data_IF_651869012345
#
_entry.id   IF_651869012345
#
_cell.length_a   1.000
_cell.length_b   1.000
_cell.length_c   1.000
_cell.angle_alpha   90.00
_cell.angle_beta   90.00
_cell.angle_gamma   90.00
#
_symmetry.space_group_name_H-M   'P 1'
#
loop_
_entity.id
_entity.type
_entity.pdbx_description
1 polymer ?
#
# COMPACT_ATOMS: atom_id res chain seq x y z
N UNK A 1 -16.47 33.32 -6.37
CA UNK A 1 -15.56 31.79 -5.94
C UNK A 1 -15.46 31.53 -4.47
N UNK A 2 -15.88 30.57 -3.93
CA UNK A 2 -16.68 30.64 -2.95
C UNK A 2 -15.58 30.57 -1.56
N UNK A 3 -16.15 30.70 -0.21
CA UNK A 3 -15.03 31.12 0.67
C UNK A 3 -14.21 29.87 1.41
N UNK A 4 -14.44 28.90 0.45
CA UNK A 4 -13.61 27.52 0.99
C UNK A 4 -12.51 27.27 -0.11
N UNK A 5 -12.29 27.73 -1.42
CA UNK A 5 -11.64 28.25 -2.43
C UNK A 5 -10.41 29.33 -1.70
N UNK A 6 -10.99 30.13 -1.37
CA UNK A 6 -10.31 31.30 -0.91
C UNK A 6 -8.95 30.78 0.34
N UNK A 7 -10.05 30.07 1.26
CA UNK A 7 -9.36 29.11 2.40
C UNK A 7 -8.07 28.26 2.32
N UNK A 8 -8.90 27.52 0.67
CA UNK A 8 -7.67 26.52 0.16
C UNK A 8 -6.34 27.23 -0.54
N UNK A 9 -6.41 28.19 -1.32
CA UNK A 9 -5.66 29.19 -1.97
C UNK A 9 -4.55 29.77 -0.87
N UNK A 10 -5.63 30.26 0.10
CA UNK A 10 -4.41 31.14 1.19
C UNK A 10 -3.99 29.44 2.13
N UNK A 11 -4.31 28.78 2.22
CA UNK A 11 -3.47 27.29 2.56
C UNK A 11 -1.86 26.64 1.74
N UNK A 12 -2.67 26.53 0.89
CA UNK A 12 -1.71 26.75 -0.46
C UNK A 12 -0.25 27.71 -0.75
N UNK A 13 -1.00 28.88 -0.68
CA UNK A 13 0.22 29.72 -1.37
C UNK A 13 0.47 30.30 0.10
N UNK A 14 0.90 29.70 1.41
CA UNK A 14 1.48 29.61 2.60
C UNK A 14 2.01 28.11 2.35
N UNK A 15 2.44 27.31 2.19
CA UNK A 15 3.07 25.90 2.37
C UNK A 15 4.00 26.20 0.98
N UNK A 16 3.51 26.75 0.11
CA UNK A 16 4.55 27.39 -0.89
C UNK A 16 5.77 28.46 -0.40
N UNK A 17 5.25 29.38 0.20
CA UNK A 17 6.01 30.29 0.93
C UNK A 17 7.16 29.88 1.91
N UNK A 18 6.65 29.13 2.46
CA UNK A 18 7.61 28.13 3.33
C UNK A 18 7.94 26.63 2.80
N UNK A 19 8.10 26.87 1.51
CA UNK A 19 8.68 25.31 0.74
C UNK A 19 8.30 23.48 1.33
N UNK A 20 6.97 24.22 1.92
CA UNK A 20 6.04 23.05 2.65
C UNK A 20 5.39 21.63 1.53
N UNK A 21 5.28 22.99 0.10
CA UNK A 21 4.20 22.46 -0.92
C UNK A 21 4.62 20.99 -1.11
N UNK A 22 4.29 19.90 -1.37
CA UNK A 22 4.49 18.51 -2.35
C UNK A 22 4.06 18.56 -3.62
N UNK A 23 4.60 17.89 -3.95
CA UNK A 23 4.61 17.56 -5.59
C UNK A 23 5.15 15.99 -5.75
N UNK A 24 3.91 15.01 -6.51
CA UNK A 24 4.41 13.44 -6.23
C UNK A 24 5.54 13.55 -7.92
N UNK A 25 6.45 13.28 -7.92
CA UNK A 25 7.44 12.54 -9.02
C UNK A 25 6.76 11.38 -9.55
N UNK A 26 6.82 11.24 -10.58
CA UNK A 26 6.59 10.31 -10.94
C UNK A 26 8.14 9.70 -11.70
N UNK A 27 8.60 8.39 -11.92
CA UNK A 27 9.91 8.10 -12.46
C UNK A 27 9.87 7.79 -13.82
N UNK A 28 10.75 8.18 -14.33
CA UNK A 28 11.03 8.39 -15.68
C UNK A 28 11.33 7.42 -16.54
N UNK A 29 10.43 6.21 -17.01
CA UNK A 29 10.60 5.15 -17.47
C UNK A 29 11.52 4.84 -18.90
N UNK A 30 12.04 5.63 -19.26
CA UNK A 30 13.09 5.55 -20.20
C UNK A 30 14.33 5.77 -19.72
N UNK A 31 14.73 6.78 -18.41
CA UNK A 31 16.03 6.51 -18.08
C UNK A 31 16.62 5.08 -17.36
N UNK A 32 17.63 5.59 -17.38
CA UNK A 32 18.88 4.51 -16.72
C UNK A 32 18.56 4.30 -15.74
N UNK A 33 17.96 3.09 -14.90
CA UNK A 33 17.98 2.60 -13.85
C UNK A 33 18.66 3.01 -12.59
N UNK A 34 18.11 4.00 -12.42
CA UNK A 34 18.52 4.89 -10.66
C UNK A 34 18.25 4.28 -9.47
N UNK A 35 19.75 4.23 -8.78
CA UNK A 35 19.57 3.54 -7.35
C UNK A 35 18.92 3.98 -6.19
N UNK A 36 17.53 3.78 -6.30
CA UNK A 36 16.73 3.79 -5.02
C UNK A 36 17.09 4.17 -3.39
N UNK A 37 16.97 5.09 -2.72
CA UNK A 37 17.61 5.57 -1.70
C UNK A 37 16.74 6.19 -0.89
N UNK A 38 15.53 6.05 -1.34
CA UNK A 38 14.42 6.53 -0.61
C UNK A 38 12.89 5.85 0.05
N UNK A 39 12.96 4.74 -0.55
CA UNK A 39 11.85 3.39 -0.65
C UNK A 39 11.97 2.72 0.68
N UNK A 40 11.43 2.53 1.14
CA UNK A 40 11.15 1.66 2.79
C UNK A 40 10.91 0.46 2.21
N UNK A 41 11.53 -0.29 1.36
CA UNK A 41 11.69 -1.86 1.08
C UNK A 41 13.46 -2.15 1.30
N UNK A 42 13.94 -2.24 2.67
CA UNK A 42 14.88 -2.27 3.45
C UNK A 42 15.33 -3.74 2.97
N UNK A 43 14.42 -4.69 2.82
CA UNK A 43 15.00 -6.29 2.57
C UNK A 43 14.74 -6.70 1.05
N UNK A 44 14.42 -5.67 -0.16
CA UNK A 44 14.33 -5.87 -1.47
C UNK A 44 13.16 -6.32 -1.97
N UNK A 45 12.54 -6.79 -0.70
CA UNK A 45 11.21 -8.08 -0.82
C UNK A 45 10.35 -7.88 -2.28
N UNK A 46 10.00 -6.71 -2.41
CA UNK A 46 9.17 -6.34 -3.95
C UNK A 46 9.75 -6.23 -4.94
N UNK A 47 11.14 -6.63 -5.03
CA UNK A 47 12.19 -7.44 -6.52
C UNK A 47 12.08 -8.49 -6.30
N UNK A 48 11.31 -9.61 -5.20
CA UNK A 48 12.13 -11.00 -4.68
C UNK A 48 11.01 -11.53 -5.70
N UNK A 49 11.61 -12.65 -7.13
CA UNK A 49 10.89 -13.06 -7.55
C UNK A 49 10.38 -14.48 -7.01
N UNK A 50 11.17 -15.01 -6.08
CA UNK A 50 10.38 -16.54 -5.45
C UNK A 50 9.26 -16.26 -4.28
N UNK A 51 9.40 -14.44 -3.75
CA UNK A 51 8.02 -14.16 -3.17
C UNK A 51 6.91 -13.88 -3.94
N UNK A 52 7.18 -13.25 -5.53
CA UNK A 52 6.41 -12.72 -6.25
C UNK A 52 5.44 -14.15 -6.83
N UNK A 53 6.12 -15.35 -6.88
CA UNK A 53 5.65 -16.63 -7.70
C UNK A 53 4.69 -17.41 -6.19
N UNK A 54 5.12 -17.17 -4.65
CA UNK A 54 4.47 -17.23 -3.57
C UNK A 54 3.23 -16.49 -3.77
N UNK A 55 2.76 -15.71 -3.90
CA UNK A 55 2.28 -14.40 -3.81
C UNK A 55 1.20 -15.15 -5.16
N UNK A 56 1.68 -14.91 -6.41
CA UNK A 56 0.55 -15.61 -7.27
C UNK A 56 -0.07 -17.28 -7.00
N UNK A 57 0.83 -18.27 -6.30
CA UNK A 57 0.50 -18.94 -6.22
C UNK A 57 -0.68 -19.31 -4.88
N UNK A 58 -0.61 -18.50 -3.96
CA UNK A 58 -1.80 -18.49 -2.37
C UNK A 58 -2.55 -17.78 -3.24
N UNK A 59 -2.60 -16.53 -4.17
CA UNK A 59 -4.00 -15.97 -4.80
C UNK A 59 -5.00 -17.07 -5.74
N UNK A 60 -4.20 -18.09 -6.44
CA UNK A 60 -4.84 -19.27 -7.20
C UNK A 60 -5.09 -19.87 -6.59
N UNK A 61 -4.85 -20.54 -5.08
CA UNK A 61 -5.26 -21.09 -4.11
C UNK A 61 -7.22 -20.31 -3.27
N UNK A 62 -6.58 -19.31 -3.05
CA UNK A 62 -7.74 -18.34 -2.53
C UNK A 62 -8.73 -17.98 -3.39
N UNK A 63 -8.55 -18.35 -4.94
CA UNK A 63 -9.57 -18.05 -5.86
C UNK A 63 -10.20 -19.14 -5.75
N UNK A 64 -9.86 -20.28 -5.97
CA UNK A 64 -10.36 -21.71 -6.11
C UNK A 64 -11.49 -21.79 -4.53
N UNK A 65 -11.71 -21.66 -3.25
CA UNK A 65 -12.06 -20.92 -2.33
C UNK A 65 -12.79 -20.25 -2.08
N UNK A 66 -12.97 -19.23 -2.92
CA UNK A 66 -14.18 -18.42 -2.84
C UNK A 66 -14.01 -17.64 -3.90
N UNK A 67 -15.65 -17.25 -3.72
CA UNK A 67 -16.14 -16.69 -5.29
C UNK A 67 -15.06 -15.03 -5.26
N UNK A 68 -14.60 -14.87 -6.71
CA UNK A 68 -13.75 -14.13 -7.58
C UNK A 68 -13.75 -13.00 -6.92
N UNK A 69 -13.41 -12.97 -6.03
CA UNK A 69 -13.23 -11.18 -5.28
C UNK A 69 -11.92 -10.51 -5.04
N UNK A 70 -11.32 -9.58 -5.78
CA UNK A 70 -10.27 -9.20 -5.39
C UNK A 70 -9.79 -8.54 -3.63
N UNK A 71 -11.01 -8.26 -3.11
CA UNK A 71 -10.41 -7.86 -1.81
C UNK A 71 -11.95 -8.25 -0.69
N UNK A 72 -11.90 -7.81 0.47
CA UNK A 72 -12.64 -8.87 1.20
C UNK A 72 -14.18 -8.02 1.16
N UNK A 73 -14.31 -6.57 0.71
CA UNK A 73 -15.36 -5.45 -0.10
C UNK A 73 -16.05 -5.15 1.62
N UNK A 74 -16.12 -5.87 2.41
CA UNK A 74 -16.29 -5.02 4.12
C UNK A 74 -15.53 -5.06 5.04
N UNK A 75 -15.80 -4.74 6.32
CA UNK A 75 -15.53 -3.93 7.81
C UNK A 75 -14.83 -5.94 7.84
N UNK A 76 -14.04 -5.77 8.69
CA UNK A 76 -13.59 -6.73 9.61
C UNK A 76 -14.80 -7.27 10.50
N UNK A 77 -15.54 -6.65 10.65
CA UNK A 77 -16.60 -6.82 11.77
C UNK A 77 -17.96 -7.68 10.89
N UNK A 78 -18.22 -7.28 9.67
CA UNK A 78 -19.73 -7.11 8.99
C UNK A 78 -19.28 -8.73 8.48
N UNK A 79 -18.68 -8.21 7.36
CA UNK A 79 -18.24 -9.46 6.45
C UNK A 79 -17.05 -9.40 5.92
N UNK A 80 -15.77 -8.69 5.99
CA UNK A 80 -14.31 -8.81 5.56
C UNK A 80 -14.02 -9.35 6.18
N UNK A 81 -14.21 -10.37 7.34
CA UNK A 81 -13.31 -11.46 7.82
C UNK A 81 -12.97 -12.35 7.30
N UNK A 82 -11.37 -13.22 7.38
CA UNK A 82 -11.66 -14.36 6.66
C UNK A 82 -10.58 -15.05 7.50
N UNK A 83 -10.74 -16.34 6.99
CA UNK A 83 -9.64 -17.19 8.07
C UNK A 83 -7.80 -17.00 7.62
N UNK A 84 -7.76 -16.06 6.49
CA UNK A 84 -6.32 -15.77 6.02
C UNK A 84 -5.86 -14.90 6.88
N UNK A 85 -7.00 -13.93 7.21
CA UNK A 85 -6.28 -12.57 7.85
C UNK A 85 -6.52 -13.38 9.98
N UNK A 86 -7.09 -14.22 9.80
CA UNK A 86 -7.06 -14.47 11.66
C UNK A 86 -5.88 -15.25 11.64
N UNK A 87 -5.26 -16.50 11.08
CA UNK A 87 -4.53 -17.02 10.67
C UNK A 87 -2.93 -16.45 10.97
N UNK A 88 -2.41 -15.40 10.05
CA UNK A 88 -1.64 -14.14 9.61
C UNK A 88 -1.80 -13.36 11.02
N UNK A 89 -2.89 -13.17 12.29
CA UNK A 89 -2.71 -12.51 12.86
C UNK A 89 -2.43 -13.04 14.10
N UNK A 90 -2.24 -14.48 14.35
CA UNK A 90 -2.17 -15.56 15.02
C UNK A 90 -0.30 -15.79 14.74
N UNK A 91 0.05 -15.74 13.80
CA UNK A 91 1.14 -16.08 13.18
C UNK A 91 2.59 -14.57 13.64
N UNK A 92 2.06 -13.32 12.99
CA UNK A 92 2.57 -12.44 13.44
C UNK A 92 2.28 -12.22 15.33
N UNK A 93 1.22 -12.84 16.13
CA UNK A 93 1.45 -12.87 17.47
C UNK A 93 2.52 -13.72 17.91
N UNK A 94 2.46 -15.07 17.71
CA UNK A 94 3.32 -15.86 17.98
C UNK A 94 4.88 -15.23 17.70
N UNK A 95 5.01 -14.72 16.57
CA UNK A 95 6.68 -13.95 16.00
C UNK A 95 7.10 -13.29 17.02
N UNK A 96 6.01 -12.12 17.21
CA UNK A 96 6.49 -11.28 18.30
C UNK A 96 6.48 -11.39 19.87
N UNK A 97 5.82 -12.76 20.24
CA UNK A 97 5.66 -13.20 21.55
C UNK A 97 4.53 -12.41 22.16
N UNK A 98 3.51 -11.94 21.03
CA UNK A 98 2.12 -11.35 21.83
C UNK A 98 1.13 -12.18 22.40
#
# INVERSE_FOLDING_TARGET
MTRVDEKLGRALARRRAVGTLRTLQVPDENSPTTVDFYSNDYLGFARLEPLKELVKTRQKELQSQHTHMLGATGSRLISGNSKLFMQTEKELATFYNR
#
